data_IF_840400946983
#
_entry.id   IF_840400946983
#
_cell.length_a   1.000
_cell.length_b   1.000
_cell.length_c   1.000
_cell.angle_alpha   90.00
_cell.angle_beta   90.00
_cell.angle_gamma   90.00
#
_symmetry.space_group_name_H-M   'P 1'
#
loop_
_entity.id
_entity.type
_entity.pdbx_description
1 polymer ?
#
# COMPACT_ATOMS: atom_id res chain seq x y z
N UNK A 1 47.15 -11.11 -29.03
CA UNK A 1 47.59 -9.94 -28.02
C UNK A 1 46.43 -9.83 -26.78
N UNK A 2 46.99 -10.23 -25.56
CA UNK A 2 45.93 -10.54 -24.35
C UNK A 2 46.10 -9.48 -23.86
N UNK A 3 45.11 -8.97 -23.59
CA UNK A 3 45.51 -7.25 -22.70
C UNK A 3 45.54 -7.89 -21.34
N UNK A 4 46.91 -7.43 -20.66
CA UNK A 4 46.80 -7.05 -19.58
C UNK A 4 45.91 -5.97 -18.75
N UNK A 5 45.03 -7.57 -17.96
CA UNK A 5 43.83 -6.50 -17.43
C UNK A 5 44.01 -6.37 -15.89
N UNK A 6 44.72 -4.75 -15.75
CA UNK A 6 44.84 -4.11 -14.56
C UNK A 6 44.21 -4.10 -13.47
N UNK A 7 43.23 -5.70 -13.09
CA UNK A 7 42.55 -5.93 -12.33
C UNK A 7 43.23 -6.16 -10.91
N UNK A 8 43.29 -5.13 -9.82
CA UNK A 8 44.09 -5.31 -8.62
C UNK A 8 42.79 -6.52 -8.32
N UNK A 9 42.52 -7.46 -7.78
CA UNK A 9 41.30 -8.32 -7.39
C UNK A 9 41.76 -8.27 -6.14
N UNK A 10 41.22 -7.76 -5.00
CA UNK A 10 41.03 -7.49 -3.79
C UNK A 10 40.05 -7.91 -2.99
N UNK A 11 40.48 -9.57 -2.83
CA UNK A 11 39.57 -10.54 -1.84
C UNK A 11 39.90 -10.22 0.20
N UNK A 12 38.82 -10.02 0.39
CA UNK A 12 38.96 -9.26 1.44
C UNK A 12 37.68 -10.85 2.21
N UNK A 13 38.59 -11.19 3.61
CA UNK A 13 38.50 -12.35 3.83
C UNK A 13 37.53 -11.79 5.14
N UNK A 14 36.27 -11.48 5.57
CA UNK A 14 35.72 -10.88 6.92
C UNK A 14 35.77 -12.00 8.46
N UNK A 15 36.49 -13.16 8.22
CA UNK A 15 36.47 -14.25 8.96
C UNK A 15 37.58 -14.04 10.00
N UNK A 16 38.59 -13.57 9.57
CA UNK A 16 40.57 -13.92 9.90
C UNK A 16 40.38 -12.71 11.35
N UNK A 17 41.01 -12.85 11.94
CA UNK A 17 41.52 -12.35 13.29
C UNK A 17 42.41 -11.48 12.97
N UNK A 18 42.48 -10.12 11.73
CA UNK A 18 43.48 -9.32 11.60
C UNK A 18 44.11 -8.58 12.58
N UNK A 19 45.13 -8.09 13.14
CA UNK A 19 45.29 -7.37 14.43
C UNK A 19 46.76 -6.75 13.91
N UNK A 20 46.44 -5.64 13.02
CA UNK A 20 47.32 -5.13 12.65
C UNK A 20 46.93 -3.38 12.05
N UNK A 21 46.17 -3.21 11.53
CA UNK A 21 45.62 -1.80 11.41
C UNK A 21 43.85 -1.74 11.83
N UNK A 22 43.27 -0.70 12.46
CA UNK A 22 42.78 -0.19 13.29
C UNK A 22 41.36 -0.21 12.03
N UNK A 23 41.83 0.32 10.69
CA UNK A 23 40.65 0.71 9.82
C UNK A 23 40.31 -0.36 9.29
N UNK A 24 41.61 -1.61 8.82
CA UNK A 24 40.90 -3.13 8.51
C UNK A 24 39.96 -3.79 9.41
N UNK A 25 39.92 -3.55 10.93
CA UNK A 25 39.55 -4.02 12.01
C UNK A 25 38.12 -3.37 11.53
N UNK A 26 38.21 -2.27 11.33
CA UNK A 26 36.51 -1.62 11.42
C UNK A 26 36.32 -2.08 10.47
N UNK A 27 36.54 -2.03 9.26
CA UNK A 27 35.89 -2.34 7.88
C UNK A 27 35.33 -3.82 8.17
N UNK A 28 36.16 -4.55 8.65
CA UNK A 28 35.55 -5.92 8.91
C UNK A 28 34.95 -5.86 9.91
N UNK A 29 34.51 -5.12 11.21
CA UNK A 29 33.58 -5.04 12.40
C UNK A 29 32.46 -4.78 11.91
N UNK A 30 32.27 -3.70 10.94
CA UNK A 30 31.38 -2.95 9.69
C UNK A 30 30.02 -4.38 8.61
N UNK A 31 31.54 -5.34 8.47
CA UNK A 31 31.17 -5.91 7.35
C UNK A 31 30.22 -7.22 8.14
N UNK A 32 30.77 -7.18 10.12
CA UNK A 32 30.19 -8.45 10.55
C UNK A 32 29.63 -8.20 11.15
N UNK A 33 28.29 -6.76 10.90
CA UNK A 33 27.60 -6.31 12.07
C UNK A 33 28.08 -5.92 13.64
N UNK A 34 29.43 -6.12 13.36
CA UNK A 34 29.84 -5.12 14.95
C UNK A 34 30.32 -4.02 15.19
N UNK A 35 30.35 -4.09 16.78
CA UNK A 35 30.80 -2.75 17.28
C UNK A 35 31.82 -2.01 16.60
N UNK A 36 31.94 -1.09 15.59
CA UNK A 36 33.81 -0.61 14.82
C UNK A 36 34.12 0.69 16.38
N UNK A 37 35.59 0.42 16.17
CA UNK A 37 36.28 1.32 17.14
C UNK A 37 36.14 2.77 16.86
N UNK A 38 36.03 3.72 17.51
CA UNK A 38 36.27 5.07 17.20
C UNK A 38 37.33 5.82 17.25
N UNK A 39 38.78 5.09 16.37
CA UNK A 39 39.74 5.96 15.90
C UNK A 39 40.08 5.63 14.35
N UNK A 40 40.93 6.55 13.68
CA UNK A 40 41.47 6.34 12.41
C UNK A 40 40.30 6.89 12.02
N UNK A 41 40.42 6.55 10.53
CA UNK A 41 39.22 7.16 9.04
C UNK A 41 37.85 6.48 9.72
N UNK A 42 37.95 5.72 10.11
CA UNK A 42 36.28 5.95 11.04
C UNK A 42 35.55 6.71 11.84
N UNK A 43 36.16 7.42 12.54
CA UNK A 43 36.23 8.50 13.45
C UNK A 43 35.34 9.74 13.25
N UNK A 44 36.52 10.04 12.08
CA UNK A 44 36.65 11.12 11.18
C UNK A 44 35.14 10.96 10.29
N UNK A 45 34.61 10.12 9.47
CA UNK A 45 33.64 9.50 8.84
C UNK A 45 32.56 9.83 9.85
N UNK A 46 32.41 9.03 10.77
CA UNK A 46 31.34 9.48 12.29
C UNK A 46 31.11 10.41 12.01
N UNK A 47 32.28 11.62 12.68
CA UNK A 47 31.95 12.82 12.75
C UNK A 47 31.63 13.38 11.78
N UNK A 48 31.98 13.94 10.89
CA UNK A 48 31.36 14.10 9.15
C UNK A 48 29.75 13.67 9.07
N UNK A 49 29.38 12.58 9.66
CA UNK A 49 27.67 11.66 9.53
C UNK A 49 27.34 12.99 10.42
N UNK A 50 27.59 12.86 11.84
CA UNK A 50 26.97 13.19 13.22
C UNK A 50 26.92 14.72 12.71
N UNK A 51 27.85 15.55 12.40
CA UNK A 51 27.80 17.49 11.99
C UNK A 51 27.05 17.59 10.46
N UNK A 52 26.55 16.40 9.41
CA UNK A 52 25.58 16.45 8.64
C UNK A 52 24.01 16.23 9.18
N UNK A 53 24.33 15.75 9.86
CA UNK A 53 23.13 15.13 10.61
C UNK A 53 22.54 16.39 11.68
N UNK A 54 23.45 16.95 12.15
CA UNK A 54 22.86 18.06 13.45
C UNK A 54 22.93 19.27 12.26
N UNK A 55 23.18 19.24 11.19
CA UNK A 55 22.97 20.75 10.24
C UNK A 55 21.62 20.83 10.27
N UNK A 56 20.99 22.37 11.30
CA UNK A 56 19.46 22.79 11.02
C UNK A 56 18.75 23.10 10.07
N UNK A 57 19.38 22.97 8.94
CA UNK A 57 19.10 23.38 7.66
C UNK A 57 18.36 22.16 6.73
N UNK A 58 19.36 20.96 7.33
CA UNK A 58 19.47 19.71 7.12
C UNK A 58 17.86 18.80 7.91
N UNK A 59 17.65 19.33 9.00
CA UNK A 59 17.26 18.67 10.02
C UNK A 59 15.59 19.40 9.22
N UNK A 60 16.03 20.83 9.32
CA UNK A 60 14.59 21.65 8.52
C UNK A 60 13.82 20.64 8.08
N UNK A 61 14.74 20.96 6.89
CA UNK A 61 14.00 19.90 5.25
C UNK A 61 13.55 18.53 5.49
N UNK A 62 13.94 17.86 6.33
CA UNK A 62 13.89 16.57 6.29
C UNK A 62 12.50 16.49 7.04
N UNK A 63 12.28 17.61 8.36
CA UNK A 63 10.84 17.59 9.26
C UNK A 63 9.90 18.18 7.68
N UNK A 64 9.99 19.21 7.10
CA UNK A 64 9.37 19.53 6.10
C UNK A 64 8.83 18.05 5.08
N UNK A 65 9.42 17.26 4.64
CA UNK A 65 9.02 16.37 3.60
C UNK A 65 8.90 15.69 4.66
N UNK A 66 8.94 15.31 5.75
CA UNK A 66 8.03 14.28 6.64
C UNK A 66 6.79 14.72 6.76
N UNK A 67 6.59 16.03 7.23
CA UNK A 67 5.46 16.14 7.15
C UNK A 67 4.45 16.35 5.84
N UNK A 68 5.07 16.85 4.68
CA UNK A 68 4.78 16.79 3.16
C UNK A 68 4.05 15.10 2.94
N UNK A 69 5.15 14.23 3.42
CA UNK A 69 4.44 12.89 3.02
C UNK A 69 3.67 12.10 3.97
N UNK A 70 3.31 12.90 5.28
CA UNK A 70 2.11 12.60 6.26
C UNK A 70 0.80 13.56 5.68
N UNK A 71 0.71 14.32 4.99
CA UNK A 71 -0.39 15.17 4.37
C UNK A 71 -0.98 14.59 3.38
N UNK A 72 -0.07 14.03 2.39
CA UNK A 72 -0.15 13.25 1.25
C UNK A 72 -0.91 11.59 1.41
N UNK A 73 -0.51 11.16 2.34
CA UNK A 73 -0.65 9.63 2.86
C UNK A 73 -2.03 10.53 3.59
N UNK A 74 -2.21 11.07 4.74
CA UNK A 74 -3.79 11.14 4.95
C UNK A 74 -4.64 11.81 4.17
N UNK A 75 -4.44 12.53 2.69
CA UNK A 75 -5.51 12.70 2.06
C UNK A 75 -5.58 11.82 1.20
N UNK A 76 -4.84 10.66 0.86
CA UNK A 76 -4.93 9.62 0.63
C UNK A 76 -5.62 8.83 0.89
N UNK A 77 -5.91 8.04 2.44
CA UNK A 77 -6.43 7.77 3.07
C UNK A 77 -8.31 7.85 3.02
N UNK A 78 -7.67 9.79 3.17
CA UNK A 78 -9.51 9.60 3.66
C UNK A 78 -9.90 9.37 2.00
N UNK A 79 -9.56 10.10 0.82
CA UNK A 79 -10.05 9.57 -0.36
C UNK A 79 -10.61 8.23 -0.17
N UNK A 80 -9.70 7.11 -0.23
CA UNK A 80 -9.75 5.90 -0.35
C UNK A 80 -10.84 5.57 0.47
N UNK A 81 -11.39 5.89 2.17
CA UNK A 81 -12.47 5.51 2.31
C UNK A 81 -13.57 6.39 2.05
N UNK A 82 -13.57 7.23 1.19
CA UNK A 82 -14.96 7.70 0.59
C UNK A 82 -15.28 7.53 -0.74
N UNK A 83 -13.88 6.74 -1.03
CA UNK A 83 -14.53 5.92 -2.41
C UNK A 83 -14.99 4.76 -2.10
N UNK A 84 -14.43 4.42 -0.72
CA UNK A 84 -14.94 2.71 -0.68
C UNK A 84 -16.25 2.82 0.00
N UNK A 85 -16.65 3.49 0.93
CA UNK A 85 -17.98 4.23 1.27
C UNK A 85 -19.17 4.14 0.32
N UNK A 86 -18.41 5.27 -0.84
CA UNK A 86 -19.81 5.43 -1.91
C UNK A 86 -19.82 4.17 -2.42
N UNK A 87 -18.92 3.01 -3.00
CA UNK A 87 -19.05 2.26 -3.68
C UNK A 87 -19.69 0.60 -3.20
N UNK A 88 -19.59 0.75 -1.78
CA UNK A 88 -19.85 0.07 -0.63
C UNK A 88 -21.46 0.62 -0.56
N UNK A 89 -21.92 1.48 -0.14
CA UNK A 89 -23.30 1.60 -0.78
C UNK A 89 -23.85 1.61 -1.62
N UNK A 90 -23.40 2.41 -3.02
CA UNK A 90 -23.92 1.59 -4.18
C UNK A 90 -24.20 0.10 -4.92
N UNK A 91 -22.78 -0.88 -4.35
CA UNK A 91 -23.30 -2.23 -4.47
C UNK A 91 -24.56 -3.07 -3.53
N UNK A 92 -24.66 -2.01 -2.02
CA UNK A 92 -25.46 -2.74 -1.15
C UNK A 92 -26.98 -2.42 -1.63
N UNK A 93 -26.98 -0.88 -2.22
CA UNK A 93 -28.47 -0.64 -2.51
C UNK A 93 -28.48 -1.55 -3.86
N UNK A 94 -27.62 -1.46 -4.92
CA UNK A 94 -28.15 -2.38 -5.93
C UNK A 94 -28.30 -3.74 -5.73
N UNK A 95 -27.52 -4.70 -5.11
CA UNK A 95 -27.89 -5.73 -4.03
C UNK A 95 -28.92 -6.46 -3.91
N UNK A 96 -29.45 -5.31 -2.31
CA UNK A 96 -30.92 -4.91 -1.65
C UNK A 96 -31.90 -4.89 -2.99
N UNK A 97 -31.68 -4.05 -3.86
CA UNK A 97 -32.67 -4.10 -4.60
C UNK A 97 -33.04 -5.31 -5.72
N UNK A 98 -31.92 -5.94 -5.83
CA UNK A 98 -32.60 -7.57 -6.75
C UNK A 98 -32.74 -7.81 -5.97
N UNK A 99 -32.94 -8.27 -4.59
CA UNK A 99 -32.87 -9.03 -3.28
C UNK A 99 -34.45 -8.91 -3.00
N UNK A 100 -34.77 -7.12 -3.65
CA UNK A 100 -36.44 -7.27 -3.22
C UNK A 100 -37.30 -7.95 -4.28
N UNK A 101 -36.90 -7.83 -5.61
CA UNK A 101 -37.39 -8.42 -6.44
C UNK A 101 -37.75 -9.81 -6.28
N UNK A 102 -36.50 -10.68 -5.95
CA UNK A 102 -36.55 -12.00 -5.92
C UNK A 102 -37.27 -12.27 -4.48
N UNK A 103 -37.69 -11.75 -3.53
CA UNK A 103 -38.45 -11.73 -2.80
C UNK A 103 -39.48 -11.94 -2.62
N UNK A 104 -40.04 -10.77 -3.69
CA UNK A 104 -41.24 -10.45 -4.12
C UNK A 104 -41.96 -12.10 -4.95
N UNK A 105 -41.18 -12.44 -6.07
CA UNK A 105 -41.17 -13.85 -6.56
C UNK A 105 -41.07 -14.96 -6.09
N UNK A 106 -40.78 -15.52 -4.79
CA UNK A 106 -41.39 -16.51 -4.24
C UNK A 106 -42.05 -16.36 -3.45
N UNK A 107 -42.72 -15.35 -2.71
CA UNK A 107 -43.85 -14.86 -2.46
C UNK A 107 -45.09 -14.73 -3.28
N UNK A 108 -44.74 -14.45 -4.22
CA UNK A 108 -45.73 -14.37 -5.60
C UNK A 108 -45.48 -15.46 -6.19
N UNK A 109 -45.28 -16.60 -6.37
CA UNK A 109 -45.10 -17.27 -7.56
C UNK A 109 -45.69 -17.01 -8.91
N UNK A 110 -47.39 -17.33 -8.37
CA UNK A 110 -48.19 -17.01 -9.65
C UNK A 110 -48.80 -15.61 -10.14
N UNK A 111 -47.62 -14.57 -9.54
CA UNK A 111 -47.72 -13.00 -10.22
C UNK A 111 -47.64 -13.43 -11.81
N UNK A 112 -48.13 -12.54 -12.05
CA UNK A 112 -47.18 -12.52 -14.05
C UNK A 112 -46.60 -11.65 -13.95
N UNK A 113 -44.85 -11.79 -14.85
CA UNK A 113 -44.15 -10.31 -14.34
C UNK A 113 -44.89 -9.07 -14.97
N UNK A 114 -45.63 -8.85 -15.50
CA UNK A 114 -46.36 -7.51 -15.62
C UNK A 114 -46.63 -6.78 -14.17
N UNK A 115 -47.65 -7.60 -13.88
CA UNK A 115 -48.37 -7.69 -11.89
C UNK A 115 -47.30 -7.22 -11.21
N UNK A 116 -46.09 -7.84 -11.35
CA UNK A 116 -44.89 -8.22 -10.31
C UNK A 116 -44.20 -6.78 -10.12
N UNK A 117 -43.83 -6.24 -12.01
CA UNK A 117 -43.10 -5.30 -12.25
C UNK A 117 -44.15 -4.10 -11.47
N UNK A 118 -45.52 -3.86 -12.15
CA UNK A 118 -46.39 -2.81 -11.14
C UNK A 118 -46.31 -2.91 -9.91
N UNK A 119 -46.54 -4.02 -9.27
CA UNK A 119 -46.27 -3.75 -7.60
C UNK A 119 -45.34 -3.28 -7.24
N UNK A 120 -44.12 -3.84 -7.64
CA UNK A 120 -42.50 -3.93 -7.38
C UNK A 120 -42.66 -2.10 -7.27
N UNK A 121 -42.93 -1.23 -8.57
CA UNK A 121 -42.92 0.14 -8.86
C UNK A 121 -43.85 0.92 -7.80
N UNK A 122 -44.96 0.41 -7.42
CA UNK A 122 -45.95 0.61 -6.46
C UNK A 122 -45.73 1.01 -5.15
N UNK A 123 -44.97 -0.17 -4.71
CA UNK A 123 -44.98 -0.13 -3.09
C UNK A 123 -43.02 -0.58 -2.89
N UNK A 124 -42.38 -0.59 -3.52
CA UNK A 124 -41.05 -0.58 -3.55
C UNK A 124 -40.31 1.07 -3.81
N UNK A 125 -39.02 0.97 -3.80
CA UNK A 125 -37.97 2.46 -3.11
C UNK A 125 -36.59 1.72 -4.70
N UNK A 126 -37.12 0.71 -5.13
CA UNK A 126 -36.26 0.19 -5.98
C UNK A 126 -35.24 0.55 -7.04
N UNK A 127 -34.30 1.02 -7.23
CA UNK A 127 -33.68 1.63 -7.99
C UNK A 127 -33.28 1.04 -9.72
N UNK A 128 -33.89 -0.20 -9.85
CA UNK A 128 -33.48 -1.00 -10.86
C UNK A 128 -34.61 -0.51 -11.59
N UNK A 129 -33.93 -0.48 -13.76
CA UNK A 129 -34.93 -0.37 -14.35
C UNK A 129 -35.84 -1.45 -14.83
N UNK A 130 -37.07 -1.21 -15.34
CA UNK A 130 -38.22 -2.12 -15.76
C UNK A 130 -37.53 -3.84 -16.30
N UNK A 131 -36.56 -3.26 -17.79
CA UNK A 131 -36.20 -4.33 -17.86
C UNK A 131 -35.19 -5.06 -16.89
N UNK A 132 -34.40 -4.53 -16.04
CA UNK A 132 -33.81 -5.68 -14.69
C UNK A 132 -35.01 -6.17 -13.98
N UNK A 133 -36.10 -5.75 -13.49
CA UNK A 133 -36.82 -6.33 -12.89
C UNK A 133 -37.93 -7.11 -13.56
N UNK A 134 -38.01 -7.31 -14.40
CA UNK A 134 -38.72 -7.93 -15.70
C UNK A 134 -37.53 -9.42 -16.40
N UNK A 135 -36.28 -8.74 -16.26
CA UNK A 135 -35.36 -10.42 -15.87
C UNK A 135 -35.32 -11.01 -14.78
N UNK A 136 -35.50 -10.27 -13.59
CA UNK A 136 -35.09 -10.89 -12.38
C UNK A 136 -36.74 -11.88 -12.34
N UNK A 137 -37.69 -11.47 -12.47
CA UNK A 137 -39.26 -11.85 -12.20
C UNK A 137 -39.20 -12.83 -13.33
N UNK A 138 -38.67 -13.09 -14.76
CA UNK A 138 -38.56 -13.63 -15.57
C UNK A 138 -37.52 -15.39 -15.81
N UNK A 139 -36.57 -15.02 -15.10
CA UNK A 139 -35.40 -16.09 -14.73
C UNK A 139 -36.24 -17.39 -14.02
N UNK A 140 -35.99 -18.16 -14.69
CA UNK A 140 -36.48 -19.54 -13.90
C UNK A 140 -35.40 -19.84 -12.68
N UNK A 141 -36.18 -20.36 -11.54
CA UNK A 141 -35.08 -21.00 -10.33
C UNK A 141 -34.65 -22.34 -11.12
#
# INVERSE_FOLDING_TARGET
>A
MELENNAENIIINSKGSGNGDTDLLNLQKLMNDDKIESSGVFKDIQTQIQEYNDDPKRRNLMRTAELRMKEETAVAEKRGIEIGEKRGVEIGREKGDKNTVRVFKVLKPDATVTEGLAWIKANTDVSLSDEEIKAILSENN
#
